data_IF_345960512063
#
_entry.id   IF_345960512063
#
_cell.length_a   1.000
_cell.length_b   1.000
_cell.length_c   1.000
_cell.angle_alpha   90.00
_cell.angle_beta   90.00
_cell.angle_gamma   90.00
#
_symmetry.space_group_name_H-M   'P 1'
#
loop_
_entity.id
_entity.type
_entity.pdbx_description
1 polymer ?
#
# COMPACT_ATOMS: atom_id res chain seq x y z
N UNK A 1 -1.78 4.53 -13.26
CA UNK A 1 -0.63 4.24 -13.77
C UNK A 1 0.23 5.06 -14.56
N UNK A 2 -0.21 6.39 -15.25
CA UNK A 2 0.08 7.72 -15.68
C UNK A 2 1.02 8.34 -14.29
N UNK A 3 0.55 8.59 -13.14
CA UNK A 3 1.01 9.19 -12.21
C UNK A 3 2.13 8.16 -11.78
N UNK A 4 2.13 6.91 -11.76
CA UNK A 4 3.80 6.35 -11.33
C UNK A 4 4.99 6.14 -12.81
N UNK A 5 4.29 6.26 -13.98
CA UNK A 5 5.05 6.44 -14.78
C UNK A 5 5.92 7.88 -14.69
N UNK A 6 5.08 8.81 -14.68
CA UNK A 6 5.47 10.41 -14.84
C UNK A 6 6.52 10.50 -13.81
N UNK A 7 6.36 10.11 -12.65
CA UNK A 7 7.65 10.26 -11.68
C UNK A 7 8.51 9.41 -12.45
N UNK A 8 8.32 7.98 -12.40
CA UNK A 8 8.88 7.13 -12.93
C UNK A 8 10.38 7.71 -13.67
N UNK A 9 9.78 8.27 -14.88
CA UNK A 9 10.36 9.70 -16.03
C UNK A 9 11.34 10.81 -15.27
N UNK A 10 10.40 11.03 -14.10
CA UNK A 10 11.22 12.09 -13.41
C UNK A 10 12.62 12.10 -12.71
N UNK A 11 11.87 10.81 -11.95
CA UNK A 11 13.47 10.21 -11.10
C UNK A 11 14.36 9.98 -12.27
N UNK A 12 14.54 9.20 -13.20
CA UNK A 12 15.00 8.75 -14.53
C UNK A 12 16.17 9.83 -15.33
N UNK A 13 15.10 10.76 -15.64
CA UNK A 13 16.02 11.81 -16.11
C UNK A 13 17.21 12.89 -15.56
N UNK A 14 17.02 12.40 -13.58
CA UNK A 14 17.33 13.30 -13.19
C UNK A 14 19.10 12.20 -12.87
N UNK A 15 20.41 13.45 -13.40
CA UNK A 15 21.15 12.94 -13.12
C UNK A 15 21.92 12.29 -12.23
N UNK A 16 21.42 12.62 -10.98
CA UNK A 16 21.95 12.07 -9.46
C UNK A 16 21.44 11.10 -9.12
N UNK A 17 20.36 10.24 -9.82
CA UNK A 17 19.44 9.22 -9.51
C UNK A 17 19.63 7.88 -9.80
N UNK A 18 19.95 6.46 -9.43
CA UNK A 18 20.53 5.64 -9.70
C UNK A 18 19.39 4.59 -9.70
N UNK A 19 19.13 4.44 -10.74
CA UNK A 19 18.20 2.55 -10.05
C UNK A 19 18.40 1.18 -9.90
N UNK A 20 18.24 1.05 -8.82
CA UNK A 20 18.65 -1.01 -8.43
C UNK A 20 17.74 -1.35 -8.19
N UNK A 21 17.26 -2.53 -8.75
CA UNK A 21 15.89 -3.36 -8.76
C UNK A 21 16.11 -4.46 -7.90
N UNK A 22 16.12 -4.56 -6.54
CA UNK A 22 16.26 -5.52 -6.00
C UNK A 22 15.72 -5.49 -4.55
N UNK A 23 15.31 -6.91 -4.04
CA UNK A 23 14.74 -6.94 -2.59
C UNK A 23 16.16 -6.11 -1.53
N UNK A 24 16.05 -5.13 -1.29
CA UNK A 24 16.52 -5.45 0.62
C UNK A 24 16.19 -5.80 1.44
N UNK A 25 17.39 -6.87 2.01
CA UNK A 25 17.57 -7.70 3.11
C UNK A 25 17.79 -7.58 4.90
N UNK A 26 18.50 -6.36 4.38
CA UNK A 26 19.61 -5.53 5.74
C UNK A 26 20.10 -4.45 5.27
N UNK A 27 20.20 -3.61 6.73
CA UNK A 27 21.05 -2.34 6.88
C UNK A 27 22.64 -3.06 7.17
N UNK A 28 23.41 -2.09 6.64
CA UNK A 28 25.08 -2.12 6.62
C UNK A 28 25.30 -1.19 8.07
N UNK A 29 25.45 -1.57 9.31
CA UNK A 29 25.52 -0.32 10.65
C UNK A 29 27.43 -0.99 10.80
N UNK A 30 27.92 -0.16 11.12
CA UNK A 30 29.25 0.17 11.25
C UNK A 30 29.24 1.17 12.57
N UNK A 31 30.18 0.97 13.42
CA UNK A 31 29.88 1.32 14.94
C UNK A 31 28.62 2.23 15.25
N UNK A 32 27.50 1.80 15.19
CA UNK A 32 26.56 2.63 15.62
C UNK A 32 25.81 3.67 14.77
N UNK A 33 26.71 2.91 13.05
CA UNK A 33 25.69 4.09 12.03
C UNK A 33 25.48 3.57 11.21
N UNK A 34 24.26 3.92 10.03
CA UNK A 34 24.39 3.04 8.99
C UNK A 34 25.12 3.70 7.99
N UNK A 35 25.53 2.54 7.55
CA UNK A 35 26.80 2.71 6.78
C UNK A 35 26.51 2.24 4.55
N UNK A 36 25.09 1.17 4.80
CA UNK A 36 24.49 1.62 3.61
C UNK A 36 23.02 0.11 3.88
N UNK A 37 23.31 -0.57 2.80
CA UNK A 37 22.44 -1.42 2.69
C UNK A 37 22.77 -2.83 1.94
N UNK A 38 22.17 -4.13 2.50
CA UNK A 38 22.71 -5.61 1.89
C UNK A 38 21.68 -6.12 1.15
N UNK A 39 21.66 -6.50 -0.15
CA UNK A 39 20.30 -6.87 -1.08
C UNK A 39 20.12 -8.26 -0.95
N UNK A 40 19.07 -9.04 -0.95
CA UNK A 40 19.10 -10.68 -1.07
C UNK A 40 19.98 -11.44 -1.83
N UNK A 41 20.39 -10.93 -2.83
CA UNK A 41 21.71 -11.88 -3.61
C UNK A 41 22.86 -11.32 -3.28
N UNK A 42 23.03 -10.26 -2.11
CA UNK A 42 24.17 -10.71 -1.03
C UNK A 42 25.53 -9.24 -1.56
N UNK A 43 24.69 -8.34 -2.76
CA UNK A 43 25.68 -6.88 -2.85
C UNK A 43 25.53 -5.83 -1.80
N UNK A 44 26.43 -5.52 -1.56
CA UNK A 44 26.51 -4.51 -0.25
C UNK A 44 26.88 -2.74 -0.94
N UNK A 45 25.58 -2.31 -0.85
CA UNK A 45 25.50 -0.80 -1.51
C UNK A 45 25.59 0.23 -0.34
N UNK A 46 27.10 0.58 -0.39
CA UNK A 46 27.35 1.79 0.90
C UNK A 46 26.74 3.21 0.49
N UNK A 47 26.35 3.52 1.70
CA UNK A 47 25.71 5.23 1.66
C UNK A 47 26.21 5.72 3.16
N UNK A 48 25.84 6.81 3.14
CA UNK A 48 25.55 7.69 4.22
C UNK A 48 24.49 7.85 4.88
N UNK A 49 23.31 7.75 4.08
CA UNK A 49 22.01 7.52 4.85
C UNK A 49 21.28 6.63 4.25
N UNK A 50 20.23 5.95 4.88
CA UNK A 50 19.35 5.07 4.08
C UNK A 50 17.94 5.72 4.59
N UNK A 51 17.07 5.91 3.65
CA UNK A 51 15.61 6.03 4.05
C UNK A 51 15.09 4.75 2.83
N UNK A 52 14.08 4.60 4.39
CA UNK A 52 13.10 3.07 3.90
C UNK A 52 11.70 3.78 3.77
N UNK A 53 11.30 3.48 2.33
CA UNK A 53 9.93 3.47 1.83
C UNK A 53 9.15 2.31 1.63
N UNK A 54 9.15 1.22 2.52
CA UNK A 54 9.14 0.43 2.00
C UNK A 54 7.50 -0.58 2.04
N UNK A 55 6.66 0.93 2.52
CA UNK A 55 5.19 0.78 2.17
C UNK A 55 4.56 -0.32 3.19
N UNK A 56 3.89 -1.64 3.01
CA UNK A 56 3.58 -2.89 2.81
C UNK A 56 4.37 -4.43 2.88
N UNK A 57 5.79 -3.82 2.87
CA UNK A 57 6.39 -4.84 2.02
C UNK A 57 6.90 -5.29 3.63
N UNK A 58 7.42 -4.44 4.49
CA UNK A 58 8.20 -5.26 5.47
C UNK A 58 7.74 -6.04 6.48
N UNK A 59 8.02 -7.44 6.67
CA UNK A 59 6.84 -8.91 7.22
C UNK A 59 5.57 -8.85 6.80
N UNK A 60 5.35 -8.17 5.24
CA UNK A 60 4.01 -8.08 5.11
C UNK A 60 3.16 -9.45 4.86
N UNK A 61 2.07 -9.47 5.28
CA UNK A 61 0.94 -10.55 5.12
C UNK A 61 -0.10 -10.35 4.63
N UNK A 62 -0.86 -10.86 3.88
CA UNK A 62 -1.64 -10.63 3.08
C UNK A 62 -2.89 -11.88 3.66
N UNK A 63 -4.14 -11.42 3.78
CA UNK A 63 -5.04 -12.05 4.39
C UNK A 63 -6.79 -12.20 3.63
N UNK A 64 -6.88 -13.18 3.40
CA UNK A 64 -7.97 -13.44 2.41
C UNK A 64 -8.81 -14.87 2.86
N UNK A 65 -9.95 -14.40 3.11
CA UNK A 65 -10.53 -15.17 4.31
C UNK A 65 -9.85 -15.73 5.72
N UNK A 66 -9.85 -16.87 5.11
CA UNK A 66 -9.60 -18.22 6.44
C UNK A 66 -7.78 -18.26 5.97
N UNK A 67 -7.24 -17.60 4.70
CA UNK A 67 -6.10 -17.76 4.54
C UNK A 67 -5.18 -16.77 4.17
N UNK A 68 -4.19 -16.85 4.66
CA UNK A 68 -3.07 -15.89 4.87
C UNK A 68 -1.10 -16.51 3.95
N UNK A 69 -0.65 -15.53 3.19
CA UNK A 69 0.52 -15.80 2.94
C UNK A 69 1.14 -14.45 2.79
N UNK A 70 2.79 -14.60 2.95
CA UNK A 70 3.43 -13.10 2.74
C UNK A 70 3.25 -12.50 1.29
N UNK A 71 3.42 -11.34 1.60
CA UNK A 71 3.42 -10.49 0.81
C UNK A 71 3.14 -9.11 1.16
N UNK A 72 3.37 -8.19 0.24
CA UNK A 72 3.00 -6.86 0.72
C UNK A 72 2.01 -6.41 -0.32
N UNK A 73 2.19 -7.16 -1.85
CA UNK A 73 0.66 -6.97 -2.46
C UNK A 73 1.00 -7.87 -3.55
N UNK A 74 0.11 -8.27 -3.79
CA UNK A 74 -1.00 -9.51 -4.49
C UNK A 74 0.00 -9.82 -5.56
N UNK A 75 1.20 -11.23 -5.39
CA UNK A 75 1.50 -11.30 -6.50
C UNK A 75 3.45 -11.24 -6.16
N UNK A 76 3.53 -9.93 -4.87
CA UNK A 76 4.97 -9.66 -4.63
C UNK A 76 5.30 -10.22 -3.02
N UNK A 77 6.86 -10.82 -2.89
CA UNK A 77 7.03 -11.22 -1.98
C UNK A 77 6.87 -9.73 -0.86
N UNK A 78 6.92 -10.70 0.61
CA UNK A 78 7.06 -9.40 1.58
C UNK A 78 8.91 -9.44 1.82
N UNK A 79 8.87 -8.20 2.83
CA UNK A 79 10.56 -8.09 2.79
C UNK A 79 10.70 -8.49 4.20
N UNK A 80 12.08 -9.17 4.58
CA UNK A 80 12.05 -10.22 5.79
C UNK A 80 13.33 -9.52 6.21
N UNK A 81 14.04 -9.57 7.51
CA UNK A 81 15.10 -8.93 8.04
C UNK A 81 15.62 -7.59 8.55
N UNK A 82 14.64 -6.55 8.03
CA UNK A 82 14.94 -4.91 8.36
C UNK A 82 14.39 -4.94 9.34
N UNK A 83 12.68 -5.49 9.42
CA UNK A 83 12.28 -5.20 10.52
C UNK A 83 13.30 -6.11 12.21
N UNK A 84 14.20 -6.51 11.98
CA UNK A 84 14.25 -7.70 13.37
C UNK A 84 15.41 -6.90 13.37
N UNK A 85 16.20 -6.74 12.63
CA UNK A 85 17.50 -5.79 12.98
C UNK A 85 17.02 -4.13 13.54
N UNK A 86 16.08 -3.89 12.81
CA UNK A 86 15.88 -2.13 13.18
C UNK A 86 15.22 -2.84 15.21
N UNK A 87 14.87 -3.71 15.45
CA UNK A 87 14.25 -3.83 16.67
C UNK A 87 15.49 -4.06 17.41
N UNK A 88 16.23 -5.43 16.72
CA UNK A 88 17.76 -5.61 17.53
C UNK A 88 18.34 -4.11 17.62
N UNK A 89 18.18 -3.00 17.24
CA UNK A 89 18.90 -1.47 17.34
C UNK A 89 18.20 -0.61 18.28
N UNK A 90 17.18 -0.87 18.72
CA UNK A 90 16.51 -0.79 20.00
C UNK A 90 15.65 0.42 18.95
N UNK A 91 14.76 0.12 18.48
CA UNK A 91 13.75 0.77 17.64
C UNK A 91 12.40 -0.09 17.99
N UNK A 92 10.99 0.76 18.37
CA UNK A 92 10.10 0.21 18.61
C UNK A 92 9.75 -0.49 17.12
N UNK A 93 8.65 -1.26 16.95
CA UNK A 93 7.77 -1.67 15.54
C UNK A 93 6.61 -2.15 16.28
N UNK A 94 5.84 -2.36 15.39
CA UNK A 94 4.26 -2.56 15.63
C UNK A 94 3.54 -2.93 14.29
N UNK A 95 2.41 -3.46 14.36
CA UNK A 95 2.11 -4.43 12.95
C UNK A 95 0.83 -3.13 13.13
N UNK A 96 0.88 -3.08 11.67
CA UNK A 96 0.14 -1.83 11.40
C UNK A 96 -1.12 -2.81 10.45
N UNK A 97 -2.19 -2.71 10.12
CA UNK A 97 -3.39 -3.80 9.38
C UNK A 97 -3.62 -2.23 8.30
N UNK A 98 -4.59 -2.83 6.91
CA UNK A 98 -5.17 -1.91 6.47
C UNK A 98 -6.37 -3.02 5.77
N UNK A 99 -7.50 -2.87 5.25
CA UNK A 99 -8.13 -3.70 4.78
C UNK A 99 -8.27 -2.83 2.73
N UNK A 100 -8.59 -4.06 2.25
CA UNK A 100 -9.09 -3.42 0.67
C UNK A 100 -10.63 -3.48 0.36
N UNK A 101 -11.16 -2.45 0.06
CA UNK A 101 -12.07 -2.65 -0.58
C UNK A 101 -12.72 -3.64 -1.52
N UNK A 102 -14.00 -4.41 -1.26
CA UNK A 102 -14.20 -5.29 -2.71
C UNK A 102 -13.78 -4.99 -3.79
N UNK A 103 -13.26 -5.65 -4.34
CA UNK A 103 -13.17 -5.16 -6.31
C UNK A 103 -14.42 -5.65 -6.86
N UNK A 104 -15.28 -5.15 -7.43
CA UNK A 104 -16.31 -5.75 -8.42
C UNK A 104 -16.09 -5.77 -9.68
N UNK A 105 -16.85 -6.45 -10.73
CA UNK A 105 -17.16 -6.15 -11.89
C UNK A 105 -17.79 -5.47 -12.24
N UNK A 106 -17.54 -4.14 -13.00
CA UNK A 106 -18.45 -2.91 -12.86
C UNK A 106 -19.39 -3.45 -14.50
N UNK A 107 -19.51 -4.33 -15.11
CA UNK A 107 -20.25 -4.97 -15.60
C UNK A 107 -21.27 -5.65 -15.26
N UNK A 108 -21.81 -6.00 -14.34
CA UNK A 108 -22.44 -6.33 -13.48
C UNK A 108 -23.53 -5.32 -12.51
N UNK A 109 -22.82 -4.18 -12.37
CA UNK A 109 -23.29 -2.95 -11.54
C UNK A 109 -24.49 -2.86 -12.44
N UNK A 110 -26.03 -2.79 -12.08
CA UNK A 110 -26.80 -1.57 -12.24
C UNK A 110 -26.86 -0.47 -12.07
N UNK A 111 -26.06 0.73 -12.81
CA UNK A 111 -25.61 1.62 -12.22
C UNK A 111 -27.15 2.46 -12.49
N UNK A 112 -28.39 2.19 -12.71
CA UNK A 112 -29.63 2.82 -12.57
C UNK A 112 -29.95 2.97 -11.32
N UNK A 113 -29.79 2.05 -10.51
CA UNK A 113 -29.90 2.08 -9.04
C UNK A 113 -28.97 2.65 -8.37
N UNK A 114 -28.23 3.22 -8.72
CA UNK A 114 -27.24 4.26 -7.97
C UNK A 114 -27.33 5.59 -8.75
N UNK A 115 -26.95 6.63 -7.50
CA UNK A 115 -26.59 8.05 -7.66
C UNK A 115 -25.88 8.15 -7.69
N UNK A 116 -25.60 9.36 -9.15
CA UNK A 116 -24.15 9.64 -9.71
C UNK A 116 -23.65 10.90 -8.80
N UNK A 117 -22.55 10.84 -8.63
CA UNK A 117 -21.28 11.66 -8.06
C UNK A 117 -20.63 12.41 -8.98
N UNK A 118 -21.28 13.35 -9.62
CA UNK A 118 -19.59 14.07 -10.32
C UNK A 118 -18.98 14.86 -9.45
N UNK A 119 -17.77 15.06 -10.08
CA UNK A 119 -16.53 16.07 -9.00
C UNK A 119 -16.98 17.19 -8.80
N UNK A 120 -15.98 18.45 -8.18
CA UNK A 120 -16.43 19.64 -8.13
C UNK A 120 -16.34 20.39 -9.36
N UNK A 121 -17.56 21.71 -9.54
CA UNK A 121 -17.09 22.05 -10.78
C UNK A 121 -15.69 22.88 -10.50
N UNK A 122 -15.44 23.66 -9.70
CA UNK A 122 -14.26 24.18 -9.56
C UNK A 122 -12.97 22.81 -9.50
N UNK A 123 -12.35 22.84 -10.00
CA UNK A 123 -11.29 21.42 -10.10
C UNK A 123 -10.47 22.31 -9.55
N UNK A 124 -9.54 21.95 -8.46
CA UNK A 124 -8.33 22.16 -7.77
C UNK A 124 -7.13 21.38 -7.68
N UNK A 125 -5.93 21.41 -8.34
CA UNK A 125 -4.86 20.53 -8.23
C UNK A 125 -4.31 20.22 -7.09
N UNK A 126 -3.51 18.97 -6.69
CA UNK A 126 -3.20 18.78 -5.71
C UNK A 126 -1.23 19.27 -6.07
N UNK A 127 -1.30 19.89 -7.21
CA UNK A 127 -0.14 20.32 -6.86
C UNK A 127 -0.15 21.77 -6.62
N UNK A 128 1.12 22.28 -6.06
CA UNK A 128 1.33 23.58 -6.34
C UNK A 128 1.98 24.59 -7.03
N UNK A 129 2.10 23.42 -8.20
CA UNK A 129 2.61 23.81 -9.67
C UNK A 129 1.39 24.39 -10.30
N UNK A 130 1.72 25.44 -11.75
CA UNK A 130 0.30 24.92 -12.09
C UNK A 130 0.42 23.70 -13.25
N UNK A 131 -0.49 23.06 -13.16
CA UNK A 131 -0.91 21.92 -13.81
C UNK A 131 -2.23 21.82 -14.15
N UNK A 132 -2.19 20.99 -15.82
CA UNK A 132 -3.44 21.14 -16.52
C UNK A 132 -4.37 20.05 -15.77
N UNK A 133 -6.09 20.91 -15.85
CA UNK A 133 -6.89 20.77 -15.08
C UNK A 133 -7.70 19.51 -15.65
N UNK A 134 -8.23 18.13 -15.96
CA UNK A 134 -8.94 17.26 -16.54
C UNK A 134 -9.92 17.78 -17.33
N UNK A 135 -9.83 17.48 -18.63
CA UNK A 135 -11.04 18.36 -19.62
C UNK A 135 -12.46 17.30 -18.64
N UNK A 136 -12.30 16.13 -18.70
CA UNK A 136 -13.41 15.14 -18.50
C UNK A 136 -13.00 14.38 -17.29
N UNK A 137 -14.08 14.32 -16.21
CA UNK A 137 -14.14 13.97 -15.03
C UNK A 137 -14.89 12.66 -14.92
N UNK A 138 -14.70 11.85 -14.39
CA UNK A 138 -15.31 10.27 -14.28
C UNK A 138 -16.06 10.64 -13.25
N UNK A 139 -17.33 10.48 -12.66
CA UNK A 139 -18.22 10.36 -12.09
C UNK A 139 -18.00 9.34 -11.18
N UNK A 140 -18.32 9.14 -9.55
CA UNK A 140 -18.40 7.98 -8.60
C UNK A 140 -20.22 7.84 -8.36
N UNK A 141 -20.62 6.51 -8.42
CA UNK A 141 -21.57 5.91 -8.42
C UNK A 141 -21.83 5.31 -6.80
N UNK A 142 -22.96 6.36 -5.96
CA UNK A 142 -23.07 5.90 -4.53
C UNK A 142 -24.31 5.19 -4.55
N UNK A 143 -24.29 4.37 -3.87
CA UNK A 143 -25.14 3.22 -3.39
C UNK A 143 -25.33 3.17 -1.34
N UNK A 144 -26.11 2.63 -1.00
CA UNK A 144 -26.17 2.73 0.42
C UNK A 144 -26.71 1.08 1.05
N UNK A 145 -26.20 1.20 2.05
CA UNK A 145 -26.27 -0.61 2.87
C UNK A 145 -27.60 -0.60 3.60
N UNK A 146 -28.63 -1.56 3.32
CA UNK A 146 -29.42 -1.84 4.03
C UNK A 146 -29.45 -2.50 4.89
N UNK A 147 -30.56 -3.17 5.93
CA UNK A 147 -30.41 -4.69 6.97
C UNK A 147 -30.66 -5.58 6.59
N UNK A 148 -30.53 -5.85 5.29
CA UNK A 148 -30.95 -7.27 3.92
C UNK A 148 -29.42 -7.78 4.15
N UNK A 149 -28.62 -6.57 3.81
CA UNK A 149 -27.35 -6.66 2.92
C UNK A 149 -26.09 -6.79 4.63
N UNK A 150 -26.39 -5.97 5.77
CA UNK A 150 -25.76 -6.28 7.15
C UNK A 150 -26.33 -7.99 7.54
N UNK A 151 -27.30 -8.09 7.15
CA UNK A 151 -27.67 -9.68 7.38
C UNK A 151 -26.77 -10.75 6.73
N UNK A 152 -26.97 -10.73 5.20
CA UNK A 152 -25.73 -11.26 4.37
C UNK A 152 -23.96 -10.97 4.72
N UNK A 153 -23.83 -9.68 5.30
CA UNK A 153 -22.50 -9.58 5.72
C UNK A 153 -22.51 -10.32 7.17
N UNK A 154 -23.22 -10.80 7.87
CA UNK A 154 -22.80 -11.60 9.22
C UNK A 154 -22.75 -12.69 9.16
N UNK A 155 -23.20 -13.15 7.88
CA UNK A 155 -22.95 -14.69 8.14
C UNK A 155 -21.74 -15.48 7.72
N UNK A 156 -20.86 -14.13 7.43
CA UNK A 156 -19.31 -14.68 6.72
C UNK A 156 -18.28 -13.71 8.34
N UNK A 157 -18.95 -13.48 9.00
CA UNK A 157 -18.15 -12.28 10.42
C UNK A 157 -16.81 -13.76 10.57
N UNK A 158 -17.22 -14.65 11.10
CA UNK A 158 -16.78 -15.96 11.56
C UNK A 158 -15.61 -16.02 11.14
N UNK A 159 -15.75 -16.14 9.59
CA UNK A 159 -14.57 -16.25 8.76
C UNK A 159 -13.70 -15.02 8.41
N UNK A 160 -13.81 -14.00 8.79
CA UNK A 160 -13.28 -12.90 8.71
C UNK A 160 -11.99 -13.16 9.39
N UNK A 161 -10.79 -12.24 9.53
CA UNK A 161 -9.93 -12.38 10.15
C UNK A 161 -10.18 -10.97 11.22
N UNK A 162 -10.54 -10.22 10.53
CA UNK A 162 -10.47 -8.96 11.14
C UNK A 162 -11.55 -8.78 12.38
N UNK A 163 -12.87 -9.89 11.84
CA UNK A 163 -14.13 -10.17 13.10
C UNK A 163 -13.62 -11.53 13.91
N UNK A 164 -12.65 -12.60 13.62
CA UNK A 164 -12.19 -13.59 14.25
C UNK A 164 -11.22 -13.47 15.03
N UNK A 165 -10.08 -12.03 14.89
CA UNK A 165 -9.09 -11.69 16.06
C UNK A 165 -7.65 -12.18 15.62
N UNK A 166 -7.98 -12.65 14.09
CA UNK A 166 -6.05 -13.45 13.83
C UNK A 166 -5.57 -12.01 13.56
N UNK A 167 -6.24 -11.03 12.88
CA UNK A 167 -5.86 -9.73 12.95
C UNK A 167 -5.84 -8.92 13.94
N UNK A 168 -4.34 -8.86 14.46
CA UNK A 168 -3.97 -8.43 15.96
C UNK A 168 -3.65 -6.88 15.54
N UNK A 169 -3.72 -5.99 14.08
CA UNK A 169 -2.91 -4.97 14.09
C UNK A 169 -3.92 -3.61 14.39
N UNK A 170 -3.02 -2.27 14.28
CA UNK A 170 -3.89 -1.02 14.43
C UNK A 170 -4.04 -0.94 12.78
N UNK A 171 -4.86 -0.05 12.50
CA UNK A 171 -4.52 0.76 11.37
C UNK A 171 -6.32 1.44 10.43
N UNK A 172 -6.05 1.86 9.29
CA UNK A 172 -7.41 2.40 9.05
C UNK A 172 -7.91 1.28 8.65
N UNK A 173 -9.54 1.05 8.63
CA UNK A 173 -10.11 0.32 7.64
C UNK A 173 -9.84 0.06 6.63
N UNK A 174 -9.49 0.73 5.57
CA UNK A 174 -9.40 0.78 3.75
C UNK A 174 -7.89 1.50 4.18
N UNK A 175 -7.46 0.89 3.10
CA UNK A 175 -5.95 1.31 2.34
C UNK A 175 -6.45 2.88 2.18
N UNK A 176 -5.63 4.05 2.23
CA UNK A 176 -5.94 5.11 1.83
C UNK A 176 -5.68 5.22 -0.16
N UNK A 177 -4.57 4.48 -0.25
CA UNK A 177 -4.26 4.42 -1.69
C UNK A 177 -5.56 3.76 -2.95
#
# INVERSE_FOLDING_TARGET
>A
MRFAEKWRLTLELNPNVDFWQEMVSGLLVKDGRVAGIRTALGLEIKSKTVVLTNGTFLNGLIHIGSKNFGGGRAGERSATGITEQLLDLGFEAGRMKTGTPPRVDGRTIDYSKTEIQIGDDHIEGFSYLDTKKPKTQLPCHITHTNTKVHDVLKTGFDESPMFNGRIKGRGPRYCPS
#
